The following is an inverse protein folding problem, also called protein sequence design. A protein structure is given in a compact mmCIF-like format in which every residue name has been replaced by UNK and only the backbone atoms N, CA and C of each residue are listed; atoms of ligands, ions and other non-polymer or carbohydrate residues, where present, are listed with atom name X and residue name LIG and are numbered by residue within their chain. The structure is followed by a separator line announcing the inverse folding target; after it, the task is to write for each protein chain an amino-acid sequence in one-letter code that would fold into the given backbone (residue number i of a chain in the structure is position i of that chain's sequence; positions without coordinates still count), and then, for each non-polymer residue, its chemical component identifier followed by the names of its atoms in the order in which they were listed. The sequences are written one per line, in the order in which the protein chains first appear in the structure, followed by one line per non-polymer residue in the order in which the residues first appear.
data_IF_890736061846
#
_entry.id   IF_890736061846
#
_cell.length_a   1.000
_cell.length_b   1.000
_cell.length_c   1.000
_cell.angle_alpha   90.00
_cell.angle_beta   90.00
_cell.angle_gamma   90.00
#
_symmetry.space_group_name_H-M   'P 1'
#
loop_
_entity.id
_entity.type
_entity.pdbx_description
1 polymer ?
#
# COMPACT_ATOMS: atom_id res chain seq x y z
N UNK A 1 5.45 17.22 -13.83
CA UNK A 1 7.03 16.54 -14.19
C UNK A 1 7.55 16.49 -13.07
N UNK A 2 7.93 17.37 -12.64
CA UNK A 2 9.25 17.29 -11.19
C UNK A 2 8.97 16.52 -10.36
N UNK A 3 7.89 16.62 -9.62
CA UNK A 3 7.45 16.10 -7.95
C UNK A 3 6.74 14.40 -8.22
N UNK A 4 6.66 13.92 -9.29
CA UNK A 4 6.77 12.73 -9.73
C UNK A 4 8.01 12.02 -9.89
N UNK A 5 9.15 12.93 -10.45
CA UNK A 5 10.32 12.50 -10.50
C UNK A 5 11.37 12.37 -9.22
N UNK A 6 10.40 13.59 -8.04
CA UNK A 6 11.34 13.45 -7.02
C UNK A 6 11.16 12.33 -6.24
N UNK A 7 9.68 12.42 -6.43
CA UNK A 7 9.03 11.12 -5.33
C UNK A 7 9.65 9.61 -5.67
N UNK A 8 10.13 9.41 -7.02
CA UNK A 8 10.60 8.36 -7.72
C UNK A 8 11.85 8.14 -7.22
N UNK A 9 12.39 9.31 -7.12
CA UNK A 9 14.26 9.06 -6.72
C UNK A 9 14.05 8.86 -5.43
N UNK A 10 13.51 9.20 -4.17
CA UNK A 10 13.47 9.45 -2.91
C UNK A 10 12.87 8.17 -2.44
N UNK A 11 12.11 7.01 -3.70
CA UNK A 11 12.01 5.60 -3.18
C UNK A 11 13.44 4.90 -4.30
N UNK A 12 13.78 5.16 -5.07
CA UNK A 12 15.18 4.43 -5.39
C UNK A 12 16.24 4.78 -4.73
N UNK A 13 16.09 5.95 -3.87
CA UNK A 13 17.76 6.12 -3.00
C UNK A 13 17.28 4.96 -1.55
N UNK A 14 16.03 5.08 -1.19
CA UNK A 14 16.32 3.98 -0.40
C UNK A 14 16.03 2.49 -1.00
N UNK A 15 15.66 2.52 -1.88
CA UNK A 15 16.32 0.78 -2.45
C UNK A 15 17.70 0.27 -2.15
N UNK A 16 18.15 1.29 -3.12
CA UNK A 16 19.87 1.58 -2.82
C UNK A 16 20.55 1.60 -1.43
N UNK A 17 19.53 1.98 -0.69
CA UNK A 17 20.34 1.54 0.92
C UNK A 17 19.96 0.64 1.01
N UNK A 18 18.60 -0.06 1.03
CA UNK A 18 18.28 -1.48 1.20
C UNK A 18 19.34 -2.27 0.16
N UNK A 19 19.87 -2.25 -0.38
CA UNK A 19 20.88 -3.55 -1.11
C UNK A 19 22.09 -3.15 -0.78
N UNK A 20 22.77 -1.90 0.16
CA UNK A 20 24.07 -2.54 0.90
C UNK A 20 23.94 -2.94 1.95
N UNK A 21 22.55 -3.37 2.20
CA UNK A 21 22.02 -3.76 3.77
C UNK A 21 22.48 -3.39 4.45
N UNK A 22 22.04 -2.60 4.86
CA UNK A 22 22.50 -1.63 6.52
C UNK A 22 21.29 -1.88 7.00
N UNK A 23 21.60 -1.77 8.49
CA UNK A 23 20.83 -2.81 9.55
C UNK A 23 19.02 -1.74 9.65
N UNK A 24 18.25 -2.69 10.12
CA UNK A 24 17.19 -2.94 10.47
C UNK A 24 16.83 -1.19 10.72
N UNK A 25 17.49 -0.77 12.15
CA UNK A 25 17.77 0.67 12.96
C UNK A 25 18.02 1.58 11.38
N UNK A 26 18.87 2.07 11.06
CA UNK A 26 19.44 2.73 9.72
C UNK A 26 17.60 2.78 9.08
N UNK A 27 17.72 1.59 7.85
CA UNK A 27 16.04 1.79 7.82
C UNK A 27 15.06 2.27 8.07
N UNK A 28 14.86 2.32 9.95
CA UNK A 28 13.52 2.63 10.24
C UNK A 28 14.15 3.94 11.17
N UNK A 29 14.81 4.37 10.84
CA UNK A 29 15.37 6.12 10.77
C UNK A 29 14.91 6.82 9.59
N UNK A 30 15.20 6.02 8.62
CA UNK A 30 14.88 6.85 7.45
C UNK A 30 13.56 6.92 7.13
N UNK A 31 12.46 5.91 7.09
CA UNK A 31 11.16 5.93 7.67
C UNK A 31 10.55 7.10 8.41
N UNK A 32 11.01 6.90 9.55
CA UNK A 32 10.69 8.45 10.62
C UNK A 32 11.26 9.49 9.88
N UNK A 33 11.77 9.64 9.42
CA UNK A 33 12.12 10.87 8.36
C UNK A 33 10.71 11.42 7.72
N UNK A 34 10.09 12.38 8.57
CA UNK A 34 8.64 12.93 7.77
C UNK A 34 8.88 12.96 6.47
N UNK A 35 9.74 13.93 5.90
CA UNK A 35 9.75 14.16 3.97
C UNK A 35 10.06 12.94 3.73
N UNK A 36 11.28 12.31 4.04
CA UNK A 36 11.38 10.63 3.32
C UNK A 36 10.43 9.93 3.64
N UNK A 37 9.22 9.90 4.53
CA UNK A 37 8.66 9.04 4.34
C UNK A 37 7.31 9.58 3.84
N UNK A 38 6.96 10.63 4.09
CA UNK A 38 5.87 11.26 2.61
C UNK A 38 6.15 11.50 1.25
N UNK A 39 7.26 11.20 1.06
CA UNK A 39 7.69 11.29 -0.32
C UNK A 39 7.27 9.93 -0.61
N UNK A 40 7.52 8.58 -0.09
CA UNK A 40 7.50 7.41 -0.32
C UNK A 40 6.36 7.10 -0.23
N UNK A 41 5.21 7.33 0.79
CA UNK A 41 3.74 7.61 0.54
C UNK A 41 2.92 8.02 -0.51
N UNK A 42 3.20 9.12 -0.54
CA UNK A 42 2.95 9.75 -2.38
C UNK A 42 3.71 8.70 -3.49
N UNK A 43 4.91 8.53 -3.41
CA UNK A 43 5.47 7.20 -4.36
C UNK A 43 4.35 6.70 -4.50
N UNK A 44 3.81 5.98 -3.52
CA UNK A 44 2.95 4.35 -3.64
C UNK A 44 1.90 4.91 -3.69
N UNK A 45 1.03 5.73 -3.38
CA UNK A 45 -0.02 6.23 -3.92
C UNK A 45 -0.32 6.55 -5.21
N UNK A 46 0.76 6.94 -5.82
CA UNK A 46 0.60 6.97 -7.43
C UNK A 46 0.81 5.94 -8.26
N UNK A 47 1.45 4.61 -7.37
CA UNK A 47 1.96 4.05 -8.35
C UNK A 47 0.56 2.72 -7.92
N UNK A 48 -0.19 2.96 -6.91
CA UNK A 48 -1.79 2.28 -6.98
C UNK A 48 -2.33 3.10 -7.69
N UNK A 49 -2.27 4.26 -7.97
CA UNK A 49 -4.07 4.98 -8.89
C UNK A 49 -3.14 4.63 -10.49
N UNK A 50 -2.06 4.63 -10.86
CA UNK A 50 -1.32 4.41 -11.75
C UNK A 50 -1.93 2.68 -12.64
N UNK A 51 -1.77 1.81 -11.31
CA UNK A 51 -2.12 0.25 -11.87
C UNK A 51 -3.54 0.64 -11.57
N UNK A 52 -4.24 0.86 -10.87
CA UNK A 52 -5.96 1.00 -11.09
C UNK A 52 -6.22 1.66 -12.34
N UNK A 53 -5.88 2.25 -12.78
CA UNK A 53 -6.23 3.19 -14.05
C UNK A 53 -5.56 2.26 -15.33
N UNK A 54 -4.51 1.76 -15.20
CA UNK A 54 -3.85 0.03 -16.23
C UNK A 54 -5.07 -0.52 -16.50
N UNK A 55 -5.42 -1.18 -15.21
CA UNK A 55 -6.57 -2.10 -15.32
C UNK A 55 -7.97 -1.85 -15.08
N UNK A 56 -8.26 -0.21 -15.80
CA UNK A 56 -9.98 0.16 -15.25
C UNK A 56 -10.61 -0.76 -16.01
N UNK A 57 -10.74 -1.29 -16.51
CA UNK A 57 -11.97 -2.63 -16.99
C UNK A 57 -11.92 -3.90 -15.31
N UNK A 58 -11.09 -4.11 -14.79
CA UNK A 58 -11.24 -4.79 -14.06
C UNK A 58 -11.66 -4.12 -12.80
N UNK A 59 -11.00 -3.12 -12.47
CA UNK A 59 -11.13 -1.78 -10.94
C UNK A 59 -12.39 -1.69 -10.97
N UNK A 60 -13.56 -1.10 -12.51
CA UNK A 60 -14.53 -0.21 -12.56
C UNK A 60 -15.12 -0.89 -11.78
N UNK A 61 -15.66 -2.52 -11.76
CA UNK A 61 -16.58 -3.11 -10.85
C UNK A 61 -16.34 -3.48 -9.22
N UNK A 62 -15.85 -2.54 -8.78
CA UNK A 62 -15.32 -2.40 -7.14
C UNK A 62 -15.57 -1.20 -7.17
N UNK A 63 -15.75 -0.28 -7.87
CA UNK A 63 -15.89 1.44 -7.52
C UNK A 63 -17.52 1.75 -7.36
N UNK A 64 -17.74 1.50 -6.35
CA UNK A 64 -19.12 2.42 -5.64
C UNK A 64 -19.38 3.78 -5.89
N UNK A 65 -20.74 4.42 -6.35
CA UNK A 65 -21.33 5.58 -6.30
C UNK A 65 -21.16 5.92 -7.56
N UNK A 66 -21.01 4.97 -8.90
CA UNK A 66 -21.09 5.26 -10.24
C UNK A 66 -20.22 6.55 -10.89
N UNK A 67 -19.10 6.45 -9.73
CA UNK A 67 -17.77 7.10 -10.43
C UNK A 67 -16.88 6.30 -11.34
N UNK A 68 -16.42 6.82 -12.28
CA UNK A 68 -14.77 6.21 -13.08
C UNK A 68 -13.90 6.05 -12.34
N UNK A 69 -13.00 4.94 -12.69
CA UNK A 69 -11.63 4.29 -11.59
C UNK A 69 -10.77 5.89 -11.96
N UNK A 70 -10.97 6.90 -13.22
CA UNK A 70 -9.90 8.44 -12.81
C UNK A 70 -11.07 8.76 -11.47
N UNK A 71 -12.30 9.11 -11.79
CA UNK A 71 -12.57 9.90 -10.69
C UNK A 71 -11.84 9.91 -8.88
N UNK A 72 -12.20 8.23 -8.65
CA UNK A 72 -12.03 7.65 -7.80
C UNK A 72 -9.95 7.52 -7.11
N UNK A 73 -9.39 7.46 -8.07
CA UNK A 73 -8.14 7.72 -8.18
C UNK A 73 -7.75 9.08 -7.50
N UNK A 74 -8.30 10.30 -8.08
CA UNK A 74 -8.10 11.71 -7.91
C UNK A 74 -8.57 11.97 -6.70
N UNK A 75 -9.85 11.14 -6.03
CA UNK A 75 -10.97 11.65 -4.52
C UNK A 75 -10.27 10.66 -3.78
N UNK A 76 -9.33 9.39 -4.09
CA UNK A 76 -9.47 8.45 -2.54
C UNK A 76 -7.96 7.94 -2.37
N UNK A 77 -7.41 7.99 -3.76
CA UNK A 77 -5.82 7.21 -3.91
C UNK A 77 -5.01 8.00 -3.63
N UNK A 78 -4.97 9.41 -4.77
CA UNK A 78 -4.31 10.18 -4.62
C UNK A 78 -3.59 11.21 -3.81
N UNK A 79 -4.64 11.86 -2.97
CA UNK A 79 -4.61 12.54 -2.07
C UNK A 79 -4.08 11.79 -0.76
N UNK A 80 -3.34 12.96 -0.42
CA UNK A 80 -2.43 12.56 1.37
C UNK A 80 -3.83 12.50 1.99
N UNK A 81 -3.56 11.50 3.29
CA UNK A 81 -4.11 11.18 4.19
C UNK A 81 -5.84 10.69 4.33
N UNK A 82 -6.19 10.19 2.51
CA UNK A 82 -6.87 9.36 2.94
C UNK A 82 -7.11 8.12 3.03
N UNK A 83 -8.19 7.38 3.68
CA UNK A 83 -8.28 6.03 3.82
C UNK A 83 -7.63 5.47 2.78
N UNK A 84 -7.00 3.84 3.36
CA UNK A 84 -6.96 2.80 2.68
C UNK A 84 -7.40 1.87 2.51
N UNK A 85 -8.07 1.04 1.70
CA UNK A 85 -8.90 -0.23 2.05
C UNK A 85 -8.64 -0.96 0.98
N UNK A 86 -9.64 -3.03 0.58
CA UNK A 86 -8.98 -3.65 0.00
C UNK A 86 -8.42 -3.49 -1.54
N UNK A 87 -9.32 -2.38 -2.09
CA UNK A 87 -8.78 -1.97 -3.76
C UNK A 87 -7.63 -1.73 -3.75
N UNK A 88 -7.05 -0.55 -3.09
CA UNK A 88 -5.53 -0.87 -2.51
C UNK A 88 -4.99 -1.39 -2.19
N UNK A 89 -5.00 -1.93 -1.44
CA UNK A 89 -3.60 -2.77 -0.94
C UNK A 89 -3.56 -3.86 -2.21
N UNK A 90 -4.75 -4.44 -3.35
CA UNK A 90 -4.75 -5.07 -4.11
C UNK A 90 -4.02 -4.23 -5.36
N UNK A 91 -4.61 -3.64 -5.57
CA UNK A 91 -4.04 -2.70 -6.89
C UNK A 91 -2.33 -2.51 -6.52
N UNK A 92 -1.83 -2.20 -5.19
CA UNK A 92 -0.26 -2.12 -4.89
C UNK A 92 0.88 -3.30 -4.76
N UNK A 93 -0.09 -4.62 -4.11
CA UNK A 93 0.56 -5.79 -3.96
C UNK A 93 0.77 -6.26 -5.52
N UNK A 94 -0.32 -5.98 -6.47
CA UNK A 94 -0.34 -6.35 -7.57
C UNK A 94 1.08 -5.78 -8.66
N UNK A 95 0.79 -4.38 -8.35
CA UNK A 95 1.62 -3.14 -8.74
C UNK A 95 3.12 -3.46 -9.05
N UNK A 96 3.52 -4.14 -7.19
CA UNK A 96 4.71 -4.28 -6.58
C UNK A 96 5.28 -5.77 -6.95
N UNK A 97 4.38 -6.34 -7.04
CA UNK A 97 4.31 -8.20 -7.12
C UNK A 97 4.96 -8.75 -6.22
N UNK A 98 4.01 -8.29 -5.33
CA UNK A 98 4.50 -8.98 -3.79
C UNK A 98 3.08 -9.33 -3.28
N UNK A 99 3.40 -10.29 -2.09
CA UNK A 99 2.33 -10.95 -1.34
C UNK A 99 1.96 -10.85 0.05
N UNK A 100 1.24 -10.07 0.14
CA UNK A 100 0.92 -9.10 1.73
C UNK A 100 0.22 -10.61 2.48
N UNK A 101 -0.08 -10.70 3.47
CA UNK A 101 -1.66 -11.08 4.24
C UNK A 101 -2.22 -10.06 5.76
N UNK A 102 -3.06 -9.71 5.91
CA UNK A 102 -3.74 -8.67 6.57
C UNK A 102 -4.45 -10.05 7.87
N UNK A 103 -4.31 -9.43 8.62
CA UNK A 103 -5.07 -10.20 9.64
C UNK A 103 -6.18 -9.33 10.36
N UNK A 104 -7.66 -9.46 10.22
CA UNK A 104 -8.25 -8.56 10.69
C UNK A 104 -8.87 -8.86 12.14
N UNK A 105 -8.40 -8.00 12.83
CA UNK A 105 -8.79 -8.16 14.62
C UNK A 105 -10.02 -7.41 14.88
N UNK A 106 -11.60 -8.50 13.99
CA UNK A 106 -12.85 -7.63 14.29
C UNK A 106 -13.16 -7.81 15.88
N UNK A 107 -14.46 -7.46 16.36
CA UNK A 107 -15.04 -7.72 17.72
C UNK A 107 -15.68 -8.85 17.30
N UNK A 108 -15.23 -10.23 16.27
CA UNK A 108 -16.21 -11.03 16.05
C UNK A 108 -16.76 -11.93 17.19
N UNK A 109 -17.74 -12.67 17.75
CA UNK A 109 -17.80 -13.64 18.71
C UNK A 109 -17.06 -15.00 19.05
N UNK A 110 -16.28 -15.30 17.55
CA UNK A 110 -15.19 -16.20 17.53
C UNK A 110 -13.75 -16.75 17.52
N UNK A 111 -13.25 -15.43 18.36
CA UNK A 111 -12.01 -15.87 19.50
C UNK A 111 -11.38 -16.35 17.91
N UNK A 112 -11.66 -16.52 16.47
CA UNK A 112 -10.81 -16.69 15.27
C UNK A 112 -10.43 -15.65 14.64
N UNK A 113 -8.94 -15.43 14.62
CA UNK A 113 -8.69 -13.79 13.57
C UNK A 113 -9.12 -14.25 12.11
N UNK A 114 -9.91 -13.56 11.47
CA UNK A 114 -9.91 -13.53 9.86
C UNK A 114 -8.89 -13.01 9.00
N UNK A 115 -8.08 -13.55 8.31
CA UNK A 115 -7.06 -12.99 7.24
C UNK A 115 -7.38 -13.19 5.99
N UNK A 116 -6.73 -12.48 5.01
CA UNK A 116 -6.94 -11.89 4.02
C UNK A 116 -5.10 -12.28 3.18
N UNK A 117 -5.16 -12.84 1.82
CA UNK A 117 -4.14 -12.74 1.36
C UNK A 117 -3.95 -11.78 -0.10
N UNK A 118 -3.25 -11.28 -0.75
CA UNK A 118 -3.25 -10.72 -1.75
C UNK A 118 -2.46 -10.90 -2.43
N UNK A 119 -1.52 -11.10 -3.88
CA UNK A 119 -3.05 -12.11 -4.48
C UNK A 119 -3.18 -13.11 -3.55
N UNK A 120 -4.72 -13.38 -3.78
CA UNK A 120 -5.02 -14.90 -3.29
C UNK A 120 -3.88 -16.51 -3.48
N UNK A 121 -4.50 -16.80 -2.56
CA UNK A 121 -3.21 -18.23 -2.96
C UNK A 121 -1.84 -18.09 -2.94
N UNK A 122 -1.52 -16.82 -2.58
CA UNK A 122 0.17 -16.30 -2.53
C UNK A 122 0.82 -16.70 -1.44
N UNK A 123 2.33 -16.59 -1.58
CA UNK A 123 3.26 -16.87 0.19
C UNK A 123 3.79 -15.47 0.20
N UNK A 124 2.50 -15.53 1.42
CA UNK A 124 2.96 -14.07 1.78
C UNK A 124 4.35 -13.84 2.88
N UNK A 125 4.87 -12.69 2.51
CA UNK A 125 6.11 -12.09 2.79
C UNK A 125 6.10 -11.30 4.20
N UNK A 126 4.99 -10.45 3.83
CA UNK A 126 4.42 -9.39 4.23
C UNK A 126 2.98 -9.10 5.12
N UNK A 127 3.11 -9.33 6.66
CA UNK A 127 2.03 -9.57 7.39
C UNK A 127 1.74 -7.82 8.01
N UNK A 128 0.23 -7.88 8.18
CA UNK A 128 -0.20 -7.24 8.58
C UNK A 128 -1.81 -6.81 9.42
N UNK A 129 -1.71 -6.11 10.86
CA UNK A 129 -2.60 -6.24 11.37
C UNK A 129 -3.77 -5.26 11.28
N UNK A 130 -4.81 -5.51 10.94
CA UNK A 130 -5.76 -4.49 10.14
C UNK A 130 -6.92 -4.41 11.57
N UNK A 131 -6.62 -2.92 11.82
CA UNK A 131 -7.90 -2.66 13.38
C UNK A 131 -8.78 -2.01 12.65
N UNK A 132 -9.56 -1.54 13.00
CA UNK A 132 -11.07 -0.50 12.60
C UNK A 132 -9.91 1.27 12.94
N UNK A 133 -9.61 1.18 11.23
CA UNK A 133 -9.11 2.77 11.00
C UNK A 133 -7.45 2.57 10.76
N UNK A 134 -7.13 1.44 11.06
CA UNK A 134 -5.24 1.54 11.25
C UNK A 134 -4.89 0.39 11.25
N UNK A 135 -3.62 0.40 10.28
CA UNK A 135 -2.45 -0.80 10.04
C UNK A 135 -1.80 -0.94 10.47
N UNK A 136 -0.81 -2.37 10.91
CA UNK A 136 0.37 -2.28 12.10
C UNK A 136 1.04 -3.71 10.95
N UNK A 137 2.29 -3.54 11.34
CA UNK A 137 2.99 -4.87 10.63
C UNK A 137 3.37 -5.61 12.22
N UNK A 138 3.14 -6.99 11.22
CA UNK A 138 3.43 -8.22 12.55
C UNK A 138 4.68 -8.83 11.77
N UNK A 139 5.04 -9.22 12.97
CA UNK A 139 6.42 -10.62 12.97
C UNK A 139 6.28 -11.72 12.65
N UNK A 140 6.08 -12.54 12.07
CA UNK A 140 6.20 -13.99 12.57
C UNK A 140 7.49 -14.85 12.36
#
# INVERSE_FOLDING_TARGET
MNFLLSCSRQFMDLIETCDKQVSVGELLSSFNEQSVSDYLVVYLRLVTSGYLQREEDFFQHFIEGGRTVREFCQQEVEPMSKESDHIHIIALAQALNVCIQVEYMDRGEGGTVNHHIFPEDGDPKIFLLYRPGHYDILYN
#
